data_IF_951866554589
#
_entry.id   IF_951866554589
#
_cell.length_a   1.000
_cell.length_b   1.000
_cell.length_c   1.000
_cell.angle_alpha   90.00
_cell.angle_beta   90.00
_cell.angle_gamma   90.00
#
_symmetry.space_group_name_H-M   'P 1'
#
loop_
_entity.id
_entity.type
_entity.pdbx_description
1 polymer ?
#
# COMPACT_ATOMS: atom_id res chain seq x y z
N UNK A 1 4.31 -1.43 -35.38
CA UNK A 1 4.67 -2.44 -35.85
C UNK A 1 5.21 -3.53 -34.92
N UNK A 2 6.88 -2.58 -34.04
CA UNK A 2 7.67 -3.23 -33.38
C UNK A 2 7.22 -2.72 -31.93
N UNK A 3 6.19 -1.78 -31.86
CA UNK A 3 5.91 -1.21 -30.17
C UNK A 3 4.74 -2.14 -29.71
N UNK A 4 4.02 -2.49 -30.44
CA UNK A 4 2.61 -3.26 -29.61
C UNK A 4 3.49 -4.60 -29.41
N UNK A 5 4.37 -5.26 -29.89
CA UNK A 5 5.23 -6.09 -29.79
C UNK A 5 6.09 -6.34 -28.62
N UNK A 6 6.54 -5.28 -28.37
CA UNK A 6 7.04 -4.68 -27.09
C UNK A 6 6.38 -4.44 -25.70
N UNK A 7 5.36 -3.98 -25.55
CA UNK A 7 4.31 -4.07 -24.70
C UNK A 7 3.28 -5.39 -24.17
N UNK A 8 3.22 -6.21 -25.83
CA UNK A 8 3.21 -7.59 -25.38
C UNK A 8 4.21 -8.00 -24.67
N UNK A 9 5.41 -8.17 -25.21
CA UNK A 9 6.75 -8.90 -24.62
C UNK A 9 6.72 -8.50 -23.22
N UNK A 10 6.64 -7.15 -22.99
CA UNK A 10 7.05 -7.11 -21.35
C UNK A 10 5.65 -7.72 -21.07
N UNK A 11 4.34 -6.68 -21.27
CA UNK A 11 3.42 -7.80 -20.25
C UNK A 11 3.21 -9.11 -20.06
N UNK A 12 3.56 -9.74 -21.45
CA UNK A 12 4.03 -11.34 -21.46
C UNK A 12 5.18 -12.12 -20.96
N UNK A 13 6.36 -11.05 -20.06
CA UNK A 13 7.10 -11.37 -19.86
C UNK A 13 6.90 -11.24 -18.10
N UNK A 14 6.20 -10.13 -17.65
CA UNK A 14 5.97 -9.66 -16.81
C UNK A 14 4.67 -10.83 -16.12
N UNK A 15 4.04 -11.11 -16.87
CA UNK A 15 3.07 -12.16 -16.46
C UNK A 15 3.56 -13.35 -16.80
N UNK A 16 4.71 -13.87 -17.40
CA UNK A 16 5.51 -14.87 -17.87
C UNK A 16 6.44 -15.81 -16.20
N UNK A 17 6.89 -14.48 -15.58
CA UNK A 17 7.29 -14.09 -13.83
C UNK A 17 6.39 -14.36 -12.89
N UNK A 18 5.65 -13.60 -12.96
CA UNK A 18 4.31 -13.79 -12.42
C UNK A 18 3.37 -15.44 -12.61
N UNK A 19 3.69 -15.96 -13.59
CA UNK A 19 3.31 -16.96 -13.88
C UNK A 19 4.10 -18.07 -13.25
N UNK A 20 5.64 -17.53 -13.75
CA UNK A 20 6.78 -18.17 -13.70
C UNK A 20 7.00 -18.68 -12.16
N UNK A 21 6.37 -18.13 -11.02
CA UNK A 21 6.20 -18.36 -9.33
C UNK A 21 5.30 -19.39 -9.62
N UNK A 22 4.11 -19.82 -10.37
CA UNK A 22 3.26 -20.49 -10.06
C UNK A 22 3.35 -21.78 -10.74
N UNK A 23 4.12 -21.38 -11.96
CA UNK A 23 4.26 -22.77 -13.27
C UNK A 23 5.53 -23.46 -12.80
N UNK A 24 5.07 -24.03 -11.68
CA UNK A 24 6.47 -25.59 -11.79
C UNK A 24 7.05 -25.63 -12.86
N UNK A 25 8.57 -24.85 -12.95
CA UNK A 25 9.28 -25.59 -13.93
C UNK A 25 10.55 -26.60 -12.68
N UNK A 26 9.68 -27.73 -12.94
CA UNK A 26 11.15 -28.96 -12.47
C UNK A 26 12.10 -29.16 -14.13
N UNK A 27 13.47 -28.41 -13.52
CA UNK A 27 14.68 -29.05 -14.15
C UNK A 27 15.21 -28.68 -13.26
N UNK A 28 16.12 -30.58 -13.12
CA UNK A 28 17.17 -30.60 -12.80
C UNK A 28 17.81 -30.63 -11.38
N UNK A 29 17.84 -31.51 -10.69
CA UNK A 29 19.40 -32.04 -9.58
C UNK A 29 19.74 -30.86 -8.76
N UNK A 30 19.54 -29.92 -8.37
CA UNK A 30 20.31 -29.05 -7.33
C UNK A 30 20.06 -29.67 -6.48
N UNK A 31 21.48 -29.77 -5.65
CA UNK A 31 21.50 -30.32 -4.56
C UNK A 31 20.57 -29.78 -3.37
N UNK A 32 19.50 -30.80 -2.53
CA UNK A 32 18.54 -30.54 -1.77
C UNK A 32 18.87 -29.10 -0.67
N UNK A 33 18.60 -28.25 -0.82
CA UNK A 33 18.83 -26.96 -0.09
C UNK A 33 18.18 -27.43 1.39
N UNK A 34 18.85 -27.00 2.71
CA UNK A 34 18.12 -26.94 3.84
C UNK A 34 17.49 -25.86 4.06
N UNK A 35 16.46 -25.53 5.15
CA UNK A 35 15.94 -24.54 5.50
C UNK A 35 17.02 -23.10 5.63
N UNK A 36 17.86 -23.57 6.39
CA UNK A 36 18.93 -22.70 7.00
C UNK A 36 19.46 -21.92 5.80
N UNK A 37 19.93 -22.55 4.46
CA UNK A 37 20.13 -22.56 3.10
C UNK A 37 19.67 -21.32 2.64
N UNK A 38 18.16 -22.29 2.16
CA UNK A 38 17.03 -21.23 2.05
C UNK A 38 16.73 -19.69 2.39
N UNK A 39 16.69 -19.89 3.77
CA UNK A 39 16.42 -18.68 4.01
C UNK A 39 17.92 -17.27 4.26
N UNK A 40 18.91 -18.25 4.46
CA UNK A 40 20.44 -17.48 3.78
C UNK A 40 20.44 -16.87 2.50
N UNK A 41 20.06 -17.71 1.68
CA UNK A 41 19.75 -17.41 -0.18
C UNK A 41 18.66 -15.94 -0.34
N UNK A 42 17.79 -16.59 0.49
CA UNK A 42 16.55 -15.53 0.82
C UNK A 42 16.99 -14.38 1.04
N UNK A 43 17.42 -14.67 2.20
CA UNK A 43 18.54 -13.11 2.86
C UNK A 43 19.23 -12.44 2.07
N UNK A 44 20.58 -13.03 0.85
CA UNK A 44 20.76 -12.35 0.12
C UNK A 44 20.02 -11.92 -1.06
N UNK A 45 19.42 -12.52 -1.47
CA UNK A 45 18.31 -11.73 -2.57
C UNK A 45 17.47 -10.19 -1.94
N UNK A 46 17.25 -10.44 -0.97
CA UNK A 46 16.16 -9.13 -0.16
C UNK A 46 17.90 -7.82 -0.68
N UNK A 47 18.79 -8.43 0.18
CA UNK A 47 19.44 -6.94 0.29
C UNK A 47 20.75 -6.82 -1.44
N UNK A 48 20.24 -7.31 -1.74
CA UNK A 48 20.39 -7.63 -3.76
C UNK A 48 19.33 -6.84 -4.61
N UNK A 49 17.80 -6.59 -4.02
CA UNK A 49 16.72 -5.64 -4.50
C UNK A 49 15.94 -6.59 -5.08
N UNK A 50 16.09 -8.15 -4.95
CA UNK A 50 15.94 -9.31 -5.95
C UNK A 50 14.45 -9.62 -5.19
N UNK A 51 13.09 -9.18 -5.31
CA UNK A 51 11.88 -9.70 -4.34
C UNK A 51 11.65 -11.19 -4.81
N UNK A 52 11.83 -11.22 -6.12
CA UNK A 52 11.48 -12.46 -6.70
C UNK A 52 12.59 -13.94 -6.85
N UNK A 53 13.38 -13.76 -6.16
CA UNK A 53 14.20 -14.93 -6.21
C UNK A 53 14.25 -15.13 -4.61
N UNK A 54 14.32 -13.84 -3.65
CA UNK A 54 13.83 -14.13 -2.01
C UNK A 54 12.68 -15.09 -1.83
N UNK A 55 11.67 -14.53 -2.12
CA UNK A 55 10.42 -15.16 -1.87
C UNK A 55 10.15 -16.67 -2.51
N UNK A 56 10.78 -17.15 -3.68
CA UNK A 56 11.14 -18.11 -4.15
C UNK A 56 12.12 -18.98 -2.93
N UNK A 57 12.98 -18.52 -2.47
CA UNK A 57 13.88 -19.53 -1.17
C UNK A 57 13.15 -19.10 -0.10
N UNK A 58 12.30 -18.31 0.41
CA UNK A 58 11.97 -18.17 1.83
C UNK A 58 10.22 -19.09 1.69
N UNK A 59 9.70 -19.34 0.41
CA UNK A 59 8.33 -20.15 0.17
C UNK A 59 9.26 -21.23 0.24
N UNK A 60 10.39 -21.94 0.04
CA UNK A 60 10.65 -23.11 0.07
C UNK A 60 11.08 -23.34 1.22
N UNK A 61 11.95 -22.51 1.81
CA UNK A 61 12.05 -23.05 3.11
C UNK A 61 10.73 -23.28 4.24
N UNK A 62 9.35 -22.45 3.81
CA UNK A 62 8.36 -22.22 4.30
C UNK A 62 7.60 -24.03 4.14
N UNK A 63 7.83 -24.50 2.84
CA UNK A 63 7.09 -25.90 2.38
C UNK A 63 7.96 -27.01 3.14
N UNK A 64 9.65 -27.03 3.60
CA UNK A 64 9.85 -27.55 4.40
C UNK A 64 9.80 -27.34 5.49
N UNK A 65 9.71 -26.48 6.44
CA UNK A 65 9.31 -26.15 8.05
C UNK A 65 7.97 -25.21 7.63
N UNK A 66 7.30 -25.12 7.89
CA UNK A 66 5.72 -24.26 8.01
C UNK A 66 5.96 -23.16 9.09
N UNK A 67 6.68 -23.88 9.92
CA UNK A 67 6.69 -22.76 11.53
C UNK A 67 8.00 -22.06 11.64
N UNK A 68 8.73 -22.12 10.85
CA UNK A 68 10.00 -21.81 10.45
C UNK A 68 9.63 -20.05 10.78
N UNK A 69 10.01 -19.22 11.67
CA UNK A 69 9.48 -17.72 11.73
C UNK A 69 10.46 -16.66 10.95
N UNK A 70 11.70 -16.89 10.17
CA UNK A 70 12.68 -16.16 9.78
C UNK A 70 12.21 -16.45 8.15
N UNK A 71 11.66 -18.01 7.78
CA UNK A 71 11.18 -18.11 6.68
C UNK A 71 9.63 -16.98 5.94
N UNK A 72 8.77 -17.43 7.38
CA UNK A 72 7.50 -16.36 7.44
C UNK A 72 7.58 -15.12 7.42
N UNK A 73 8.89 -14.53 8.01
CA UNK A 73 9.21 -13.12 7.94
C UNK A 73 10.09 -12.67 6.92
N UNK A 74 10.64 -13.29 6.31
CA UNK A 74 11.29 -12.81 4.96
C UNK A 74 10.09 -13.34 3.31
N UNK A 75 8.81 -13.89 4.03
CA UNK A 75 8.23 -14.19 2.96
C UNK A 75 7.11 -12.59 3.03
N UNK A 76 7.16 -12.59 3.83
CA UNK A 76 6.19 -10.93 3.96
C UNK A 76 6.89 -9.83 3.24
N UNK A 77 8.46 -9.77 3.94
CA UNK A 77 9.35 -8.72 3.49
C UNK A 77 9.87 -8.79 1.70
N UNK A 78 9.93 -10.34 0.91
CA UNK A 78 10.12 -10.44 -0.45
C UNK A 78 8.54 -10.18 -1.10
N UNK A 79 7.39 -10.39 -0.49
CA UNK A 79 6.31 -9.95 -1.04
C UNK A 79 6.21 -8.14 -0.95
N UNK A 80 6.65 -7.59 -0.01
CA UNK A 80 6.56 -5.95 0.20
C UNK A 80 7.63 -5.50 -1.17
N UNK A 81 8.48 -5.92 -1.26
CA UNK A 81 9.77 -5.66 -2.17
C UNK A 81 9.42 -6.20 -3.52
N UNK A 82 8.23 -7.05 -4.11
CA UNK A 82 8.31 -7.61 -5.45
C UNK A 82 7.17 -6.83 -5.76
N UNK A 83 6.15 -6.16 -4.66
CA UNK A 83 4.95 -4.98 -5.10
C UNK A 83 6.45 -4.06 -5.42
N UNK A 84 7.41 -3.64 -5.26
CA UNK A 84 8.00 -1.86 -5.39
C UNK A 84 8.40 -2.41 -6.56
N UNK A 85 8.72 -3.25 -6.66
CA UNK A 85 9.54 -4.07 -7.90
C UNK A 85 8.71 -4.01 -9.17
N UNK A 86 7.31 -4.09 -8.76
CA UNK A 86 6.33 -4.60 -10.07
C UNK A 86 5.76 -2.72 -10.01
N UNK A 87 6.11 -1.88 -9.18
CA UNK A 87 5.36 -0.20 -9.11
C UNK A 87 6.65 0.40 -10.06
N UNK A 88 8.33 -0.20 -10.29
CA UNK A 88 9.18 0.53 -10.70
C UNK A 88 9.25 -0.66 -12.61
N UNK A 89 8.69 -1.48 -12.15
CA UNK A 89 8.57 -1.68 -13.69
C UNK A 89 6.89 -1.10 -14.51
N UNK A 90 6.33 -0.70 -13.76
CA UNK A 90 5.13 0.20 -14.31
C UNK A 90 5.72 1.70 -14.65
N UNK A 91 6.19 2.07 -13.46
CA UNK A 91 6.62 3.65 -13.64
C UNK A 91 7.98 3.40 -14.78
N UNK A 92 8.43 2.74 -15.53
CA UNK A 92 9.53 2.42 -16.40
C UNK A 92 9.09 2.26 -17.93
N UNK A 93 7.39 2.18 -17.42
CA UNK A 93 6.47 2.10 -18.64
C UNK A 93 6.48 3.74 -19.33
N UNK A 94 7.05 4.70 -19.60
CA UNK A 94 7.57 6.11 -19.42
C UNK A 94 6.31 6.47 -20.77
N UNK A 95 5.77 5.66 -21.36
CA UNK A 95 4.97 5.94 -22.53
C UNK A 95 3.84 5.64 -22.28
N UNK A 96 3.53 5.55 -21.09
CA UNK A 96 2.06 5.65 -20.76
C UNK A 96 1.48 7.22 -20.56
N UNK A 97 2.28 7.90 -20.08
CA UNK A 97 1.64 9.22 -19.83
C UNK A 97 2.19 10.50 -20.26
N UNK A 98 3.38 9.76 -21.56
CA UNK A 98 4.12 11.28 -22.42
C UNK A 98 3.37 10.69 -23.46
N UNK A 99 2.38 11.19 -23.73
CA UNK A 99 1.53 11.29 -25.82
C UNK A 99 1.93 12.62 -25.80
N UNK A 100 2.94 13.29 -26.46
CA UNK A 100 2.26 14.41 -27.27
C UNK A 100 0.99 14.75 -27.83
N UNK A 101 0.00 15.96 -27.20
CA UNK A 101 -1.53 16.25 -27.71
C UNK A 101 -1.89 15.70 -29.36
N UNK A 102 -0.73 16.06 -30.06
CA UNK A 102 -0.57 16.30 -31.73
C UNK A 102 -0.30 15.07 -32.36
N UNK A 103 0.07 14.20 -31.69
CA UNK A 103 0.65 12.84 -32.32
C UNK A 103 -0.61 11.73 -31.85
N UNK A 104 -1.82 11.70 -31.30
CA UNK A 104 -2.41 10.61 -31.12
C UNK A 104 -3.82 10.68 -31.70
N UNK A 105 -3.45 9.77 -33.42
CA UNK A 105 -4.44 8.79 -33.91
C UNK A 105 -5.17 8.20 -32.82
N UNK A 106 -6.39 7.85 -32.28
CA UNK A 106 -6.92 7.34 -31.24
C UNK A 106 -6.99 5.84 -31.93
N UNK A 107 -5.12 5.07 -31.94
CA UNK A 107 -6.06 3.72 -32.34
C UNK A 107 -6.58 3.12 -30.92
N UNK A 108 -7.35 1.98 -30.88
CA UNK A 108 -7.91 0.79 -30.36
C UNK A 108 -6.66 0.38 -29.57
N UNK A 109 -6.17 0.44 -28.80
CA UNK A 109 -5.74 -0.37 -28.09
C UNK A 109 -6.36 -1.26 -27.12
N UNK A 110 -5.58 -2.35 -26.20
CA UNK A 110 -6.15 -3.17 -25.64
C UNK A 110 -6.55 -2.64 -24.60
N UNK A 111 -7.83 -2.64 -23.68
CA UNK A 111 -8.38 -2.38 -22.97
C UNK A 111 -7.46 -2.53 -21.48
N UNK A 112 -6.94 -1.44 -20.93
CA UNK A 112 -6.11 -1.11 -19.48
C UNK A 112 -6.15 -2.10 -17.93
N UNK A 113 -7.65 -1.92 -18.13
CA UNK A 113 -8.37 -2.96 -17.17
C UNK A 113 -7.72 -4.28 -17.18
N UNK A 114 -8.25 -5.41 -18.43
CA UNK A 114 -8.27 -6.59 -18.62
C UNK A 114 -6.91 -6.60 -18.17
N UNK A 115 -5.60 -5.72 -18.33
CA UNK A 115 -4.44 -6.17 -17.70
C UNK A 115 -4.18 -6.08 -16.50
N UNK A 116 -4.63 -4.63 -15.81
CA UNK A 116 -4.61 -4.79 -14.16
C UNK A 116 -5.43 -5.93 -13.29
N UNK A 117 -6.49 -5.97 -14.08
CA UNK A 117 -7.26 -7.73 -13.56
C UNK A 117 -6.68 -8.78 -13.08
N UNK A 118 -5.77 -8.92 -14.56
CA UNK A 118 -5.06 -10.63 -14.73
C UNK A 118 -4.21 -10.02 -13.76
N UNK A 119 -3.54 -9.02 -13.53
CA UNK A 119 -2.36 -9.22 -12.35
C UNK A 119 -2.86 -9.10 -11.25
N UNK A 120 -3.93 -8.28 -10.63
CA UNK A 120 -4.64 -8.61 -9.49
C UNK A 120 -5.03 -9.82 -9.28
N UNK A 121 -5.92 -10.26 -9.93
CA UNK A 121 -6.66 -11.75 -9.45
C UNK A 121 -5.91 -12.57 -9.56
N UNK A 122 -5.05 -13.00 -10.58
CA UNK A 122 -3.89 -13.80 -10.71
C UNK A 122 -2.65 -13.99 -9.86
N UNK A 123 -2.45 -13.11 -9.20
CA UNK A 123 -0.87 -13.26 -8.44
C UNK A 123 -1.20 -11.85 -7.29
N UNK A 124 -1.33 -11.14 -7.28
CA UNK A 124 -1.25 -10.07 -6.33
C UNK A 124 -2.24 -10.07 -5.16
N UNK A 125 -3.25 -10.86 -5.26
CA UNK A 125 -4.41 -10.77 -3.92
C UNK A 125 -3.58 -12.44 -3.04
N UNK A 126 -3.17 -13.35 -4.53
CA UNK A 126 -2.51 -14.90 -4.29
C UNK A 126 -1.57 -14.41 -3.14
N UNK A 127 -0.04 -13.80 -3.38
CA UNK A 127 0.68 -13.15 -3.10
C UNK A 127 0.83 -12.46 -1.53
N UNK A 128 0.01 -11.82 -1.50
CA UNK A 128 -0.49 -10.98 -0.55
C UNK A 128 -1.03 -11.63 0.86
N UNK A 129 -1.89 -12.44 0.06
CA UNK A 129 -2.89 -13.58 1.38
C UNK A 129 -1.21 -14.51 1.72
N UNK A 130 -0.69 -15.05 1.25
CA UNK A 130 0.67 -15.85 1.51
C UNK A 130 0.94 -15.14 2.59
N UNK A 131 1.45 -13.34 2.34
CA UNK A 131 2.00 -12.85 3.74
C UNK A 131 1.15 -12.63 4.47
N UNK A 132 0.21 -12.68 3.92
CA UNK A 132 -1.21 -12.47 5.40
C UNK A 132 -0.91 -13.51 6.30
N UNK A 133 -0.84 -15.12 5.64
CA UNK A 133 -0.48 -16.04 6.35
C UNK A 133 0.75 -16.28 7.30
N UNK A 134 1.93 -15.67 6.55
CA UNK A 134 2.56 -15.05 7.38
C UNK A 134 3.18 -14.32 8.27
N UNK A 135 2.35 -13.53 8.47
CA UNK A 135 1.47 -12.28 9.48
C UNK A 135 1.32 -13.18 10.93
N UNK A 136 -0.05 -14.23 10.68
CA UNK A 136 -0.36 -14.81 11.27
C UNK A 136 -0.02 -16.21 12.03
N UNK A 137 0.97 -16.24 11.58
CA UNK A 137 2.09 -17.05 12.21
C UNK A 137 3.17 -16.46 13.15
N UNK A 138 3.40 -15.62 12.54
CA UNK A 138 4.40 -14.53 13.67
C UNK A 138 3.62 -13.44 14.66
N UNK A 139 2.67 -13.38 14.21
CA UNK A 139 1.75 -12.07 15.65
C UNK A 139 1.37 -12.75 16.68
N UNK A 140 1.17 -14.19 16.94
CA UNK A 140 1.04 -14.80 18.55
C UNK A 140 2.83 -15.38 18.69
N UNK A 141 3.68 -14.88 17.66
CA UNK A 141 5.40 -15.94 18.31
C UNK A 141 5.94 -14.87 19.63
N UNK A 142 6.21 -15.65 20.48
CA UNK A 142 6.95 -15.27 21.08
C UNK A 142 7.92 -13.60 21.03
N UNK A 143 9.25 -14.32 20.51
CA UNK A 143 10.04 -13.53 19.49
C UNK A 143 10.10 -13.97 18.46
N UNK A 144 10.58 -12.32 17.45
CA UNK A 144 11.18 -13.14 16.44
C UNK A 144 12.32 -12.23 16.20
N UNK A 145 13.53 -13.14 15.36
CA UNK A 145 14.84 -12.27 14.57
C UNK A 145 15.22 -12.51 13.80
N UNK A 146 15.41 -11.59 13.28
CA UNK A 146 15.60 -11.26 11.49
C UNK A 146 16.71 -10.17 11.31
N UNK A 147 18.14 -10.64 11.35
CA UNK A 147 18.89 -9.86 10.86
C UNK A 147 19.18 -9.96 9.44
N UNK A 148 18.82 -8.44 9.10
CA UNK A 148 19.41 -8.09 7.53
C UNK A 148 20.47 -7.22 7.50
N UNK A 149 20.93 -6.86 6.85
CA UNK A 149 22.45 -5.94 6.48
C UNK A 149 22.03 -4.96 5.63
N UNK A 150 20.79 -4.73 4.55
CA UNK A 150 20.02 -3.63 4.19
C UNK A 150 18.85 -4.17 3.38
N UNK A 151 17.95 -3.63 2.77
CA UNK A 151 16.24 -4.03 2.32
C UNK A 151 16.29 -2.60 1.90
N UNK A 152 16.62 -2.24 0.88
CA UNK A 152 16.05 -1.17 0.29
C UNK A 152 14.90 -1.59 -0.76
N UNK A 153 13.78 -0.08 -0.54
CA UNK A 153 12.46 -0.24 -1.71
C UNK A 153 13.25 1.09 -2.25
N UNK A 154 12.96 0.82 -3.64
CA UNK A 154 12.90 1.52 -4.64
C UNK A 154 11.78 2.46 -5.71
N UNK A 155 11.43 2.86 -6.49
CA UNK A 155 10.50 3.35 -7.08
C UNK A 155 11.16 4.45 -7.48
N UNK A 156 11.23 3.89 -9.61
CA UNK A 156 11.97 4.90 -10.24
C UNK A 156 13.21 4.77 -10.11
N UNK A 157 13.92 3.76 -9.31
CA UNK A 157 15.70 3.98 -9.00
C UNK A 157 15.72 4.89 -7.93
N UNK A 158 14.96 5.84 -6.96
CA UNK A 158 14.98 6.19 -5.79
C UNK A 158 14.43 5.44 -4.71
N UNK A 159 15.46 5.31 -3.70
CA UNK A 159 15.43 4.77 -2.70
C UNK A 159 14.17 5.43 -2.03
N UNK A 160 13.22 4.76 -1.74
CA UNK A 160 12.21 5.07 -0.79
C UNK A 160 11.87 4.75 0.14
N UNK A 161 12.66 3.72 0.75
CA UNK A 161 13.12 3.27 2.41
C UNK A 161 14.37 2.41 1.89
N UNK A 162 15.28 3.13 3.30
CA UNK A 162 16.27 2.19 4.07
C UNK A 162 16.30 1.53 4.91
N UNK A 163 16.11 0.37 4.66
CA UNK A 163 15.72 -0.21 5.98
C UNK A 163 17.34 -1.83 6.17
N UNK A 164 17.38 -1.90 7.37
CA UNK A 164 18.82 -2.97 7.68
C UNK A 164 18.78 -2.81 9.44
N UNK A 165 19.44 -3.92 9.62
CA UNK A 165 19.93 -4.20 10.93
C UNK A 165 19.12 -5.41 11.61
N UNK A 166 18.44 -5.47 13.09
CA UNK A 166 17.80 -6.52 13.56
C UNK A 166 16.67 -6.22 13.40
N UNK A 167 15.35 -6.92 12.81
CA UNK A 167 14.25 -7.21 12.65
C UNK A 167 13.53 -7.86 13.71
N UNK A 168 12.74 -7.76 14.36
CA UNK A 168 12.02 -8.25 15.91
C UNK A 168 10.52 -8.36 15.73
N UNK A 169 9.96 -8.45 16.57
CA UNK A 169 8.58 -8.31 17.25
C UNK A 169 7.74 -7.57 16.68
N UNK A 170 8.40 -6.52 16.69
CA UNK A 170 7.62 -5.38 17.01
C UNK A 170 7.49 -4.96 15.23
N UNK A 171 8.78 -5.22 14.46
CA UNK A 171 8.81 -4.91 12.94
C UNK A 171 7.62 -5.72 12.07
N UNK A 172 7.24 -7.36 12.81
CA UNK A 172 6.30 -7.79 12.44
C UNK A 172 4.90 -7.23 12.16
N UNK A 173 4.27 -6.36 12.98
CA UNK A 173 3.20 -5.73 13.23
C UNK A 173 3.64 -4.62 11.71
N UNK A 174 4.55 -3.83 11.69
CA UNK A 174 4.44 -2.72 10.95
C UNK A 174 4.47 -3.08 9.54
N UNK A 175 5.06 -4.31 8.84
CA UNK A 175 5.60 -4.57 7.42
C UNK A 175 4.25 -5.43 7.49
N UNK A 176 3.58 -6.18 8.84
CA UNK A 176 1.79 -6.41 8.76
C UNK A 176 1.11 -5.47 8.32
N UNK A 177 1.46 -4.57 8.73
CA UNK A 177 0.53 -2.80 8.34
C UNK A 177 0.45 -3.20 7.21
N UNK A 178 1.54 -2.91 6.37
CA UNK A 178 2.10 -2.56 5.09
C UNK A 178 1.49 -3.93 4.45
N UNK A 179 0.99 -4.75 4.45
CA UNK A 179 0.76 -6.32 3.84
C UNK A 179 -1.06 -6.04 3.91
N UNK A 180 -1.82 -5.67 4.77
CA UNK A 180 -2.96 -5.27 5.02
C UNK A 180 -3.27 -4.39 4.14
N UNK A 181 -2.61 -3.16 4.02
CA UNK A 181 -2.71 -2.16 3.53
C UNK A 181 -2.66 -2.40 1.80
N UNK A 182 -1.69 -3.16 1.34
CA UNK A 182 -1.53 -3.49 0.12
C UNK A 182 -2.83 -4.34 -0.32
N UNK A 183 -3.52 -5.26 0.77
CA UNK A 183 -4.75 -6.35 0.40
C UNK A 183 -6.18 -5.29 0.26
N UNK A 184 -5.92 -4.33 1.07
CA UNK A 184 -7.11 -3.19 1.32
C UNK A 184 -6.99 -2.36 0.24
N UNK A 185 -6.10 -2.14 -0.54
CA UNK A 185 -5.75 -1.54 -2.21
C UNK A 185 -6.75 -2.17 -2.99
N UNK A 186 -5.76 -3.00 -3.13
CA UNK A 186 -6.22 -4.58 -4.38
C UNK A 186 -7.41 -4.82 -3.90
N UNK A 187 -8.45 -4.79 -3.22
CA UNK A 187 -9.89 -4.73 -3.26
C UNK A 187 -10.59 -4.07 -3.38
N UNK A 188 -10.04 -2.64 -3.28
CA UNK A 188 -10.59 -1.38 -3.77
C UNK A 188 -10.41 -1.56 -5.39
N UNK A 189 -9.49 -2.12 -5.92
CA UNK A 189 -9.19 -1.84 -7.16
C UNK A 189 -9.65 -2.97 -8.16
N UNK A 190 -9.76 -4.49 -7.77
CA UNK A 190 -11.04 -5.26 -7.37
C UNK A 190 -12.55 -4.86 -7.69
N UNK A 191 -12.79 -4.05 -6.57
CA UNK A 191 -14.49 -3.77 -6.53
C UNK A 191 -14.94 -3.28 -7.25
N UNK A 192 -13.84 -2.29 -7.98
CA UNK A 192 -14.24 -1.39 -9.40
C UNK A 192 -13.90 -1.78 -10.74
N UNK A 193 -14.78 -1.28 -12.29
CA UNK A 193 -14.64 -1.31 -13.11
C UNK A 193 -13.53 -0.39 -13.62
N UNK A 194 -12.18 -0.89 -13.92
CA UNK A 194 -11.52 -0.21 -14.31
C UNK A 194 -10.66 -0.57 -15.62
N UNK A 195 -11.86 -0.74 -16.49
CA UNK A 195 -12.14 -0.58 -17.78
C UNK A 195 -12.07 0.92 -18.28
N UNK A 196 -10.43 1.13 -18.40
CA UNK A 196 -10.18 2.63 -18.82
C UNK A 196 -9.26 2.51 -20.08
N UNK A 197 -9.00 3.45 -21.27
CA UNK A 197 -7.73 3.46 -21.65
C UNK A 197 -6.76 4.53 -21.80
N UNK A 198 -5.51 4.60 -20.64
CA UNK A 198 -4.98 5.43 -20.36
C UNK A 198 -4.32 6.15 -21.12
N UNK A 199 -3.76 5.24 -22.37
CA UNK A 199 -3.16 5.94 -23.79
C UNK A 199 -4.24 7.13 -24.12
N UNK A 200 -5.13 7.22 -23.91
CA UNK A 200 -6.15 8.30 -24.49
C UNK A 200 -5.76 9.30 -23.50
N UNK A 201 -5.52 9.53 -22.26
CA UNK A 201 -5.33 10.56 -21.11
C UNK A 201 -4.32 11.71 -21.24
N UNK A 202 -4.72 12.18 -21.79
CA UNK A 202 -3.81 13.73 -21.33
C UNK A 202 -3.60 14.52 -19.81
N UNK A 203 -2.97 14.04 -19.44
CA UNK A 203 -2.93 14.67 -18.05
C UNK A 203 -1.71 16.36 -18.39
N UNK A 204 -2.56 16.93 -18.00
CA UNK A 204 -1.89 18.60 -17.67
C UNK A 204 -0.65 18.27 -16.74
N UNK A 205 0.37 19.29 -17.37
CA UNK A 205 1.27 19.80 -16.91
C UNK A 205 0.94 20.28 -15.22
N UNK A 206 1.60 19.63 -14.02
CA UNK A 206 1.33 19.36 -12.59
C UNK A 206 2.06 21.10 -12.19
N UNK A 207 1.68 21.53 -11.81
CA UNK A 207 2.41 22.97 -11.35
C UNK A 207 1.65 23.78 -10.11
N UNK A 208 1.71 23.11 -8.84
CA UNK A 208 1.28 23.12 -7.97
C UNK A 208 2.06 24.46 -6.85
N UNK A 209 3.54 24.80 -7.45
CA UNK A 209 4.09 25.93 -7.13
C UNK A 209 3.89 27.34 -7.62
N UNK A 210 3.92 27.35 -9.09
CA UNK A 210 3.61 28.39 -9.91
C UNK A 210 2.25 28.65 -10.15
N UNK A 211 1.52 27.66 -10.31
CA UNK A 211 -0.08 28.37 -10.79
C UNK A 211 -0.58 27.02 -10.09
N UNK A 212 -1.09 26.62 -8.55
CA UNK A 212 -2.04 25.73 -7.97
C UNK A 212 -2.95 25.91 -8.53
N UNK A 213 -3.89 26.75 -8.80
CA UNK A 213 -5.26 27.02 -9.17
C UNK A 213 -5.36 26.47 -10.45
N UNK A 214 -4.46 27.07 -11.57
CA UNK A 214 -4.37 25.94 -13.21
C UNK A 214 -4.59 24.99 -12.61
N UNK A 215 -3.35 24.51 -11.85
CA UNK A 215 -3.44 22.86 -11.81
C UNK A 215 -4.85 22.29 -11.35
N UNK A 216 -5.26 22.70 -10.03
CA UNK A 216 -6.56 21.92 -9.56
C UNK A 216 -7.83 22.12 -10.94
N UNK A 217 -7.64 23.07 -11.53
CA UNK A 217 -8.85 22.96 -12.46
C UNK A 217 -8.60 22.28 -13.70
N UNK A 218 -7.17 21.90 -13.53
CA UNK A 218 -6.84 21.06 -15.24
C UNK A 218 -7.00 19.79 -14.33
N UNK A 219 -6.40 19.49 -13.30
CA UNK A 219 -6.76 17.87 -12.83
C UNK A 219 -8.15 17.65 -12.41
N UNK A 220 -9.25 18.76 -12.37
CA UNK A 220 -10.66 18.39 -12.06
C UNK A 220 -11.72 17.70 -13.58
N UNK A 221 -10.93 18.84 -14.49
CA UNK A 221 -11.35 18.75 -15.84
C UNK A 221 -10.84 17.19 -16.15
N UNK A 222 -9.27 17.25 -16.15
CA UNK A 222 -9.18 15.62 -16.70
C UNK A 222 -10.06 14.51 -15.60
N UNK A 223 -9.89 14.91 -14.38
CA UNK A 223 -11.42 13.53 -14.13
C UNK A 223 -12.41 13.67 -14.30
N UNK A 224 -13.15 14.93 -14.71
CA UNK A 224 -14.47 14.65 -15.42
C UNK A 224 -14.51 14.49 -16.84
N UNK A 225 -13.53 14.49 -17.63
CA UNK A 225 -12.97 13.85 -19.26
C UNK A 225 -12.94 12.49 -18.87
N UNK A 226 -12.48 11.52 -18.07
CA UNK A 226 -12.49 10.58 -17.66
C UNK A 226 -13.33 9.68 -17.38
N UNK A 227 -14.10 10.24 -16.29
CA UNK A 227 -15.46 10.15 -15.45
C UNK A 227 -16.94 10.12 -16.19
N UNK A 228 -16.54 10.64 -17.87
CA UNK A 228 -17.72 11.15 -18.74
C UNK A 228 -17.63 10.07 -20.09
N UNK A 229 -16.54 9.67 -20.16
CA UNK A 229 -15.91 8.97 -21.06
C UNK A 229 -17.28 8.22 -21.96
N UNK A 230 -17.74 8.24 -23.01
CA UNK A 230 -19.06 7.33 -23.79
C UNK A 230 -18.21 5.84 -23.66
N UNK A 231 -16.69 5.84 -24.23
CA UNK A 231 -16.36 4.77 -24.63
C UNK A 231 -15.90 3.71 -23.34
N UNK A 232 -16.27 3.96 -21.88
CA UNK A 232 -15.69 3.63 -20.71
C UNK A 232 -16.72 4.11 -19.79
N UNK A 233 -18.19 3.81 -20.31
CA UNK A 233 -18.90 4.43 -18.99
C UNK A 233 -19.01 4.23 -17.88
N UNK A 234 -18.52 2.83 -17.13
CA UNK A 234 -18.42 2.40 -15.90
C UNK A 234 -17.07 2.40 -15.23
N UNK A 235 -16.00 3.24 -15.84
CA UNK A 235 -14.88 3.41 -15.19
C UNK A 235 -15.66 3.83 -13.55
N UNK A 236 -14.51 2.76 -12.76
CA UNK A 236 -14.83 3.10 -11.05
C UNK A 236 -16.05 2.75 -10.67
N UNK A 237 -16.96 2.96 -11.79
CA UNK A 237 -18.07 1.80 -11.19
C UNK A 237 -18.01 0.42 -10.20
N UNK A 238 -19.14 0.46 -9.10
CA UNK A 238 -18.45 -0.84 -8.59
C UNK A 238 -18.91 -2.08 -9.63
N UNK A 239 -18.56 -3.31 -9.74
CA UNK A 239 -18.59 -4.50 -10.38
C UNK A 239 -19.54 -5.05 -9.30
N UNK A 240 -20.03 -6.05 -10.31
CA UNK A 240 -21.45 -6.95 -9.64
C UNK A 240 -20.86 -7.64 -8.30
N UNK A 241 -19.94 -8.16 -8.14
CA UNK A 241 -19.68 -8.92 -7.06
C UNK A 241 -18.44 -7.74 -6.08
N UNK A 242 -18.56 -6.47 -6.77
CA UNK A 242 -17.43 -5.50 -5.52
C UNK A 242 -18.04 -4.85 -4.35
N UNK A 243 -18.93 -4.90 -4.23
CA UNK A 243 -19.55 -5.13 -2.70
C UNK A 243 -18.84 -6.05 -1.49
N UNK A 244 -18.66 -7.23 -2.39
CA UNK A 244 -17.70 -7.86 -1.24
C UNK A 244 -16.28 -7.63 -1.09
N UNK A 245 -15.72 -7.79 -1.87
CA UNK A 245 -14.80 -7.26 -2.00
C UNK A 245 -14.18 -5.51 -1.58
N UNK A 246 -14.88 -4.50 -1.84
CA UNK A 246 -15.19 -3.23 -0.85
C UNK A 246 -15.05 -3.62 0.62
N UNK A 247 -16.05 -4.85 1.31
CA UNK A 247 -16.10 -5.00 2.59
C UNK A 247 -14.91 -5.62 2.96
N UNK A 248 -14.01 -6.52 2.18
CA UNK A 248 -12.92 -7.06 2.43
C UNK A 248 -11.81 -5.83 2.58
N UNK A 249 -11.93 -4.61 1.44
CA UNK A 249 -11.05 -3.69 1.48
C UNK A 249 -11.03 -2.84 3.33
N UNK A 250 -12.41 -2.60 3.48
CA UNK A 250 -12.66 -1.98 4.53
C UNK A 250 -11.90 -2.59 6.01
N UNK A 251 -12.33 -3.78 6.08
CA UNK A 251 -11.64 -4.41 6.84
C UNK A 251 -10.08 -4.88 7.08
N UNK A 252 -9.50 -4.81 5.79
CA UNK A 252 -8.11 -4.84 5.92
C UNK A 252 -7.35 -3.65 5.74
N UNK A 253 -7.75 -2.58 5.63
CA UNK A 253 -7.22 -0.98 5.90
C UNK A 253 -7.60 -0.86 7.54
N UNK A 254 -9.04 -1.28 7.93
CA UNK A 254 -9.19 -1.43 9.46
C UNK A 254 -7.70 -1.87 10.26
N UNK A 255 -7.33 -3.20 9.86
CA UNK A 255 -6.01 -4.24 9.71
C UNK A 255 -4.98 -3.49 10.21
N UNK A 256 -4.62 -2.79 8.71
CA UNK A 256 -3.95 -1.79 8.45
C UNK A 256 -3.24 -0.89 10.56
N UNK A 257 -4.37 -0.11 10.28
CA UNK A 257 -4.63 0.62 11.58
C UNK A 257 -4.14 -0.37 12.87
N UNK A 258 -4.64 -0.91 12.92
CA UNK A 258 -4.47 -2.01 14.35
C UNK A 258 -3.36 -2.57 14.48
N UNK A 259 -2.83 -2.81 13.02
CA UNK A 259 -1.20 -3.61 13.39
C UNK A 259 -0.56 -2.23 13.92
N UNK A 260 -1.12 -1.37 13.27
CA UNK A 260 0.11 -0.36 13.68
C UNK A 260 -0.10 0.57 15.04
N UNK A 261 -1.38 -0.40 15.86
CA UNK A 261 -1.61 0.40 16.77
C UNK A 261 -1.17 -0.91 18.00
N UNK A 262 -0.90 -2.45 17.57
CA UNK A 262 -0.04 -3.48 18.01
C UNK A 262 1.10 -3.33 18.03
N UNK A 263 1.98 -2.28 17.15
CA UNK A 263 3.34 -2.05 16.99
C UNK A 263 3.95 -1.28 18.11
N UNK A 264 2.87 -0.25 18.56
CA UNK A 264 3.57 1.08 19.72
C UNK A 264 2.76 0.15 20.99
N UNK A 265 2.32 -0.93 20.87
CA UNK A 265 1.80 -2.21 22.32
C UNK A 265 3.23 -2.76 22.19
N UNK A 266 3.79 -3.24 21.37
CA UNK A 266 5.02 -4.53 21.54
C UNK A 266 6.38 -3.28 21.81
N UNK A 267 6.49 -2.28 21.32
CA UNK A 267 7.64 -1.19 21.69
C UNK A 267 7.44 -1.28 23.60
N UNK A 268 6.11 -1.50 23.83
CA UNK A 268 6.49 -1.27 25.55
C UNK A 268 7.02 -2.44 26.08
N UNK A 269 6.80 -3.80 25.52
CA UNK A 269 7.02 -4.87 25.81
C UNK A 269 8.80 -5.43 25.71
N UNK A 270 8.89 -4.31 24.67
CA UNK A 270 10.38 -5.32 24.72
C UNK A 270 11.87 -4.45 25.63
N UNK A 271 12.73 -4.96 25.79
CA UNK A 271 13.57 -5.26 26.88
C UNK A 271 14.76 -4.96 26.22
N UNK A 272 15.21 -5.04 25.31
CA UNK A 272 16.72 -5.42 24.61
C UNK A 272 17.09 -4.34 23.92
N UNK A 273 18.72 -4.11 23.20
CA UNK A 273 18.98 -2.97 22.60
C UNK A 273 18.73 -2.20 21.62
N UNK A 274 17.88 -1.04 21.43
CA UNK A 274 17.32 -0.51 20.19
C UNK A 274 18.42 -0.20 19.25
N UNK A 275 19.65 -0.65 19.34
CA UNK A 275 20.94 0.09 18.59
C UNK A 275 21.04 -0.30 17.29
N UNK A 276 20.17 -1.38 17.04
CA UNK A 276 20.50 -2.16 15.57
C UNK A 276 19.37 -2.32 15.29
N UNK A 277 17.54 -1.94 16.28
CA UNK A 277 16.61 -2.02 15.33
C UNK A 277 16.07 -1.41 14.34
N UNK A 278 15.08 -1.70 13.43
CA UNK A 278 14.53 -1.15 12.39
C UNK A 278 13.93 0.05 12.44
N UNK A 279 12.95 -0.55 13.44
CA UNK A 279 11.81 0.04 13.98
C UNK A 279 11.74 0.44 15.26
N UNK A 280 11.93 1.24 16.10
CA UNK A 280 12.94 1.51 17.23
C UNK A 280 12.21 2.96 18.29
N UNK A 281 12.40 2.91 19.65
CA UNK A 281 12.37 3.84 20.39
C UNK A 281 13.66 4.56 20.62
N UNK A 282 13.98 5.65 20.68
CA UNK A 282 14.78 6.39 21.52
C UNK A 282 15.11 6.46 22.83
N UNK A 283 15.48 5.72 23.59
CA UNK A 283 15.65 5.26 25.41
C UNK A 283 16.80 6.28 25.56
N UNK A 284 15.48 7.87 26.24
CA UNK A 284 16.50 8.73 26.53
C UNK A 284 17.16 8.72 28.11
N UNK A 285 16.54 7.93 28.70
CA UNK A 285 16.53 7.76 30.03
C UNK A 285 17.36 6.65 30.38
N UNK A 286 17.71 5.88 29.35
CA UNK A 286 19.11 4.61 29.66
C UNK A 286 18.45 3.59 30.68
N UNK A 287 17.30 3.30 30.93
CA UNK A 287 16.57 2.21 31.12
C UNK A 287 16.04 0.82 30.18
N UNK A 288 16.36 0.86 28.87
CA UNK A 288 16.10 -0.23 28.23
C UNK A 288 14.73 -0.48 28.07
N UNK A 289 13.47 0.41 28.19
CA UNK A 289 12.11 0.69 28.12
C UNK A 289 11.13 1.57 27.54
N UNK A 290 10.24 0.77 26.87
CA UNK A 290 9.81 2.05 25.78
C UNK A 290 8.66 3.14 27.44
N UNK A 291 9.17 4.34 27.02
CA UNK A 291 8.02 5.09 27.84
C UNK A 291 7.55 5.97 26.73
N UNK A 292 6.21 6.41 26.57
CA UNK A 292 5.59 6.73 25.89
C UNK A 292 5.70 7.81 25.80
N UNK A 293 5.18 9.01 27.19
CA UNK A 293 5.24 10.13 27.48
C UNK A 293 6.75 10.70 27.01
N UNK A 294 8.09 10.12 27.17
CA UNK A 294 9.33 10.57 26.99
C UNK A 294 10.36 10.64 25.49
N UNK A 295 9.70 9.60 25.07
CA UNK A 295 10.71 8.71 24.27
C UNK A 295 10.18 8.59 22.66
N UNK A 296 10.95 9.60 21.82
CA UNK A 296 10.88 9.40 20.75
C UNK A 296 11.01 8.06 19.88
N UNK A 297 9.92 7.91 18.65
CA UNK A 297 10.09 6.71 17.98
C UNK A 297 10.26 7.04 16.37
N UNK A 298 11.56 5.90 15.93
CA UNK A 298 11.92 5.98 14.67
C UNK A 298 11.08 4.84 13.83
N UNK A 299 10.29 5.27 13.02
CA UNK A 299 9.40 4.81 12.07
C UNK A 299 9.86 5.19 10.62
N UNK A 300 10.14 3.97 9.53
CA UNK A 300 10.20 4.23 8.25
C UNK A 300 11.37 5.73 7.97
N UNK A 301 11.83 5.72 8.95
CA UNK A 301 12.96 6.71 8.87
C UNK A 301 12.85 7.96 9.41
N UNK A 302 11.91 8.48 9.79
CA UNK A 302 10.67 9.53 10.15
C UNK A 302 11.70 9.40 11.72
N UNK A 303 11.75 10.60 12.83
CA UNK A 303 11.47 10.24 14.20
C UNK A 303 10.12 11.02 14.93
N UNK A 304 8.97 11.03 14.94
CA UNK A 304 7.98 11.21 15.93
C UNK A 304 8.59 11.49 17.60
N UNK A 305 8.35 12.74 17.66
CA UNK A 305 8.58 12.76 19.08
C UNK A 305 7.63 12.16 19.80
N UNK A 306 7.80 12.23 20.98
CA UNK A 306 6.71 11.34 22.25
C UNK A 306 5.07 11.80 21.96
N UNK A 307 5.37 12.58 21.82
CA UNK A 307 3.05 13.35 21.73
C UNK A 307 3.36 12.90 20.00
N UNK A 308 3.32 13.02 19.56
CA UNK A 308 3.94 12.59 17.68
C UNK A 308 2.90 11.26 17.61
N UNK A 309 4.09 10.13 18.34
CA UNK A 309 4.29 8.99 18.50
C UNK A 309 2.69 8.61 19.39
N UNK A 310 2.24 9.16 20.27
CA UNK A 310 1.22 8.82 21.29
C UNK A 310 -0.17 9.40 20.59
N UNK A 311 -0.25 10.81 19.57
CA UNK A 311 -1.29 10.62 18.91
C UNK A 311 -1.30 10.05 17.52
N UNK A 312 -0.38 9.68 16.87
CA UNK A 312 -0.40 8.51 16.10
C UNK A 312 -1.05 7.13 16.33
N UNK A 313 -0.60 6.82 17.17
CA UNK A 313 -1.20 5.58 17.82
C UNK A 313 -2.24 5.78 18.07
N UNK A 314 -2.77 6.95 18.61
CA UNK A 314 -4.12 7.17 19.45
C UNK A 314 -5.32 7.35 17.89
N UNK A 315 -4.59 8.31 16.74
CA UNK A 315 -4.98 8.46 15.30
C UNK A 315 -5.36 6.32 15.23
N UNK A 316 -4.39 5.50 15.10
CA UNK A 316 -4.67 4.32 14.46
C UNK A 316 -5.40 3.45 15.08
N UNK A 317 -5.87 3.94 16.41
CA UNK A 317 -6.79 3.09 16.97
C UNK A 317 -8.24 3.72 16.88
N UNK A 318 -8.48 4.96 16.80
CA UNK A 318 -9.88 5.42 15.62
C UNK A 318 -9.80 5.12 14.66
N UNK A 319 -8.94 5.10 13.94
CA UNK A 319 -9.29 4.43 12.29
C UNK A 319 -9.14 3.05 12.57
N UNK A 320 -8.86 2.28 13.22
CA UNK A 320 -9.00 0.97 12.95
C UNK A 320 -10.48 0.77 13.27
N UNK A 321 -11.31 1.22 14.58
CA UNK A 321 -12.63 1.10 14.49
C UNK A 321 -13.69 1.54 13.40
N UNK A 322 -13.33 2.65 13.25
CA UNK A 322 -13.80 3.65 11.85
C UNK A 322 -14.13 2.86 10.69
N UNK A 323 -12.72 1.90 10.32
CA UNK A 323 -12.95 1.42 9.17
C UNK A 323 -13.75 -0.24 9.54
N UNK A 324 -13.23 -0.56 10.33
CA UNK A 324 -14.20 -1.87 11.05
C UNK A 324 -15.85 -1.84 11.05
N UNK A 325 -16.26 -0.63 11.26
CA UNK A 325 -17.41 -0.36 11.61
C UNK A 325 -18.69 -1.29 10.46
N UNK A 326 -19.51 -1.71 11.26
CA UNK A 326 -20.33 -2.79 10.11
C UNK A 326 -20.01 -4.04 9.70
N UNK A 327 -18.17 -3.97 9.99
CA UNK A 327 -18.05 -5.61 9.14
C UNK A 327 -17.95 -6.63 10.32
N UNK A 328 -17.25 -7.95 10.23
CA UNK A 328 -17.18 -8.87 11.27
C UNK A 328 -16.33 -8.65 11.73
N UNK A 329 -14.90 -7.71 11.76
CA UNK A 329 -14.41 -7.05 12.24
C UNK A 329 -14.47 -5.93 13.48
N UNK A 330 -16.09 -5.88 13.47
CA UNK A 330 -16.29 -4.57 14.85
C UNK A 330 -16.47 -5.31 15.87
N UNK A 331 -15.53 -5.23 16.69
CA UNK A 331 -15.90 -5.69 18.34
C UNK A 331 -17.15 -4.98 19.04
N UNK A 332 -17.62 -3.82 18.30
CA UNK A 332 -18.17 -2.88 18.88
C UNK A 332 -19.14 -2.24 18.34
N UNK A 333 -20.01 -2.91 17.62
CA UNK A 333 -21.23 -2.37 16.44
C UNK A 333 -21.59 -0.62 16.82
N UNK A 334 -21.09 0.66 16.98
CA UNK A 334 -21.47 1.47 17.69
C UNK A 334 -20.81 2.19 16.02
N UNK A 335 -21.91 3.45 15.24
CA UNK A 335 -21.44 4.23 15.05
C UNK A 335 -19.57 5.38 15.31
N UNK A 336 -18.72 5.25 14.79
CA UNK A 336 -17.47 5.22 15.32
C UNK A 336 -17.20 6.04 13.98
N UNK A 337 -17.50 7.59 14.25
CA UNK A 337 -16.96 8.83 12.76
C UNK A 337 -15.47 9.22 13.07
N UNK A 338 -14.99 9.46 12.08
CA UNK A 338 -13.47 10.13 11.65
C UNK A 338 -13.87 11.51 11.87
N UNK A 339 -13.61 12.04 12.88
CA UNK A 339 -13.65 13.96 13.08
C UNK A 339 -12.56 14.13 12.22
N UNK A 340 -12.55 15.58 11.04
CA UNK A 340 -11.79 16.08 10.74
C UNK A 340 -10.41 16.37 11.22
N UNK A 341 -10.51 16.58 12.47
CA UNK A 341 -9.07 17.45 13.36
C UNK A 341 -8.31 15.68 13.06
N UNK A 342 -8.47 14.98 13.20
CA UNK A 342 -8.05 13.12 13.69
C UNK A 342 -7.62 13.05 11.71
N UNK A 343 -8.04 13.53 10.80
CA UNK A 343 -7.48 13.54 9.26
C UNK A 343 -6.48 14.26 9.25
N UNK A 344 -6.50 15.78 9.98
CA UNK A 344 -5.21 16.83 9.76
C UNK A 344 -4.75 16.00 10.61
N UNK A 345 -4.52 15.89 11.72
CA UNK A 345 -3.28 14.84 12.10
C UNK A 345 -2.93 13.76 11.65
N UNK A 346 -3.31 13.26 10.76
CA UNK A 346 -2.65 11.79 10.23
C UNK A 346 -1.97 12.48 8.85
N UNK A 347 -2.69 13.64 8.23
CA UNK A 347 -1.60 14.46 7.05
C UNK A 347 -0.66 15.01 7.25
N UNK A 348 -0.38 15.71 8.92
CA UNK A 348 0.46 16.00 9.47
C UNK A 348 1.70 15.25 10.56
N UNK A 349 1.33 14.04 10.66
CA UNK A 349 1.99 13.15 10.89
C UNK A 349 2.75 12.49 9.78
N UNK A 350 1.76 12.37 8.47
CA UNK A 350 2.39 12.27 7.44
C UNK A 350 3.11 13.04 6.40
N UNK A 351 3.67 14.08 6.39
CA UNK A 351 4.19 14.63 6.52
C UNK A 351 3.56 15.57 4.68
N UNK A 352 2.15 14.75 4.77
CA UNK A 352 1.33 15.58 3.74
C UNK A 352 1.22 17.20 3.98
N UNK A 353 0.88 17.69 5.06
CA UNK A 353 0.99 19.19 5.78
C UNK A 353 1.75 19.75 6.85
N UNK A 354 1.82 20.52 6.54
CA UNK A 354 2.58 21.22 8.23
C UNK A 354 1.81 22.01 9.65
N UNK A 355 0.31 22.13 8.29
CA UNK A 355 -0.86 22.97 9.14
C UNK A 355 -1.93 21.91 9.05
N UNK A 356 -2.98 22.10 9.89
CA UNK A 356 -4.50 21.65 9.31
C UNK A 356 -5.30 22.23 8.25
N UNK A 357 -5.23 21.31 7.22
CA UNK A 357 -5.92 21.66 5.86
C UNK A 357 -7.24 21.47 6.24
N UNK A 358 -8.26 21.04 6.33
CA UNK A 358 -9.47 20.68 6.77
C UNK A 358 -10.14 21.73 7.48
N UNK A 359 -11.05 22.25 7.54
CA UNK A 359 -12.05 22.61 8.76
C UNK A 359 -12.47 21.80 9.38
N UNK A 360 -12.06 22.47 10.82
CA UNK A 360 -13.21 21.42 12.10
C UNK A 360 -14.42 21.45 11.34
N UNK A 361 -15.07 20.71 11.23
CA UNK A 361 -16.41 20.15 10.56
C UNK A 361 -17.26 19.62 11.83
N UNK A 362 -18.43 20.12 12.42
CA UNK A 362 -19.43 19.88 13.39
C UNK A 362 -19.86 18.41 13.47
N UNK A 363 -19.24 17.87 12.08
CA UNK A 363 -19.73 16.18 12.17
C UNK A 363 -18.10 15.14 11.71
N UNK A 364 -18.46 14.36 12.09
CA UNK A 364 -17.26 13.40 11.27
C UNK A 364 -17.75 12.30 10.30
N UNK A 365 -16.70 12.08 9.59
CA UNK A 365 -17.03 11.03 8.66
C UNK A 365 -17.45 9.59 8.87
N UNK A 366 -18.11 9.12 8.81
CA UNK A 366 -18.45 7.94 8.80
C UNK A 366 -18.10 6.94 7.46
N UNK A 367 -16.67 6.58 7.56
CA UNK A 367 -15.61 5.93 6.88
C UNK A 367 -16.02 4.88 6.62
N UNK A 368 -16.51 4.05 7.74
CA UNK A 368 -16.81 2.75 7.53
C UNK A 368 -18.08 2.17 6.48
N UNK A 369 -19.35 2.87 6.53
CA UNK A 369 -20.04 2.87 6.17
C UNK A 369 -19.94 3.07 4.34
N UNK A 370 -19.06 3.55 4.11
CA UNK A 370 -18.60 3.23 2.48
C UNK A 370 -18.09 2.03 2.48
N UNK A 371 -17.61 1.31 2.81
CA UNK A 371 -16.93 0.02 2.67
C UNK A 371 -18.38 -1.07 3.35
N UNK A 372 -19.12 -1.20 4.65
CA UNK A 372 -19.78 -1.89 4.39
C UNK A 372 -21.15 -1.88 4.09
N UNK A 373 -22.00 -0.83 3.60
CA UNK A 373 -22.84 -0.59 2.53
C UNK A 373 -22.40 0.26 1.52
N UNK A 374 -21.81 -0.09 0.18
CA UNK A 374 -21.05 0.54 -0.33
C UNK A 374 -22.18 0.68 -1.70
N UNK A 375 -22.46 1.71 -2.43
CA UNK A 375 -23.18 2.51 -3.28
C UNK A 375 -22.56 1.68 -4.44
N UNK A 376 -23.36 1.51 -5.72
CA UNK A 376 -23.76 1.25 -6.76
C UNK A 376 -22.14 2.25 -7.78
N UNK A 377 -22.23 3.21 -7.48
CA UNK A 377 -21.56 4.42 -7.38
C UNK A 377 -19.76 3.99 -7.36
N UNK A 378 -19.80 3.24 -6.73
CA UNK A 378 -18.67 2.93 -6.10
C UNK A 378 -17.45 3.87 -5.62
N UNK A 379 -16.68 3.87 -5.93
CA UNK A 379 -14.99 5.19 -6.19
C UNK A 379 -15.82 6.75 -6.94
N UNK A 380 -16.58 6.10 -8.50
CA UNK A 380 -16.81 6.88 -9.16
C UNK A 380 -17.44 8.34 -8.49
N UNK A 381 -18.63 7.72 -7.81
CA UNK A 381 -19.33 9.43 -6.84
C UNK A 381 -18.29 9.53 -5.93
N UNK A 382 -17.02 9.53 -5.63
CA UNK A 382 -16.58 10.18 -4.38
C UNK A 382 -15.86 11.07 -5.53
N UNK A 383 -15.29 10.19 -6.59
CA UNK A 383 -14.18 11.27 -7.84
C UNK A 383 -14.98 12.26 -8.41
N UNK A 384 -16.50 12.23 -8.71
CA UNK A 384 -17.09 12.98 -9.18
C UNK A 384 -17.13 14.03 -8.28
N UNK A 385 -17.72 13.86 -6.96
CA UNK A 385 -18.10 14.58 -5.55
C UNK A 385 -17.04 15.28 -5.38
N UNK A 386 -15.62 14.70 -5.77
CA UNK A 386 -14.52 15.78 -5.30
C UNK A 386 -13.85 16.54 -6.26
N UNK A 387 -14.20 16.31 -7.54
CA UNK A 387 -14.54 17.10 -8.75
C UNK A 387 -14.51 18.35 -8.61
N UNK A 388 -16.11 18.28 -7.58
CA UNK A 388 -17.38 19.34 -7.96
C UNK A 388 -16.89 20.14 -6.86
N UNK A 389 -16.59 19.45 -5.89
CA UNK A 389 -15.50 20.62 -4.47
C UNK A 389 -13.99 21.18 -5.03
N UNK A 390 -13.30 20.94 -6.22
CA UNK A 390 -11.84 21.55 -6.78
C UNK A 390 -12.78 22.48 -7.70
N UNK A 391 -13.81 22.51 -8.43
CA UNK A 391 -14.32 23.74 -8.83
C UNK A 391 -14.96 24.48 -8.24
N UNK A 392 -15.45 24.18 -7.57
CA UNK A 392 -15.83 25.23 -5.99
C UNK A 392 -15.12 26.20 -5.95
N UNK A 393 -13.72 25.38 -5.29
CA UNK A 393 -12.52 26.31 -5.07
C UNK A 393 -11.84 26.55 -5.98
N UNK A 394 -11.83 26.42 -7.23
CA UNK A 394 -11.00 27.09 -8.25
C UNK A 394 -12.07 28.85 -8.66
N UNK A 395 -12.97 28.44 -8.68
CA UNK A 395 -14.03 29.63 -8.64
C UNK A 395 -13.86 30.96 -7.80
N UNK A 396 -14.32 29.87 -6.59
CA UNK A 396 -14.42 30.83 -5.56
C UNK A 396 -12.58 31.70 -5.07
N UNK A 397 -11.85 30.75 -5.62
CA UNK A 397 -10.58 31.44 -5.18
C UNK A 397 -10.26 32.33 -7.07
N UNK A 398 -11.07 32.37 -8.11
CA UNK A 398 -10.95 32.89 -9.21
C UNK A 398 -11.78 34.40 -9.00
N UNK A 399 -12.59 34.13 -8.17
CA UNK A 399 -13.71 35.58 -7.73
C UNK A 399 -12.63 36.64 -6.69
N UNK A 400 -11.70 36.01 -5.80
CA UNK A 400 -11.37 36.90 -4.74
C UNK A 400 -10.21 37.29 -5.32
N UNK A 401 -9.74 36.95 -6.60
CA UNK A 401 -8.35 37.83 -7.31
C UNK A 401 -8.91 38.95 -8.25
#
# INVERSE_FOLDING_TARGET
>A
MHRVARIFTALTLTLSLVFGSVACEQEKESKELTVDEAVLKGKRALSSGDGIDANRYFKYAREKDGEDEAAAFGVMLAQIMGMFNFLDDLSAFDGLFAVDPDDIEPEPGPNTGDAIDNVLEGSALLAFGEAEDAYRLLAPAREVEFPLKSYELEIDGLTVLDLGGEFDKSDVYVFGALVALFNGVFHITDSHSLDFNLGNLVIPPIDFQDDPLGTLAGLSETLRIILSDPYYPNFLLMEDDGAESMQRAGIELGNTFDRLYQFFNQLTLERDGQANDQFRYIDVNGNQRYDADEEPVVLFGQTLQAQEAMAFKAVCGKLRNALWEGSSADENPQVDTIDTTTINQLLILLGVADEPLLPDLPFGLNIGQYFSDPTPTGLRGLVEALADVLDDIADAAAEAA
#
